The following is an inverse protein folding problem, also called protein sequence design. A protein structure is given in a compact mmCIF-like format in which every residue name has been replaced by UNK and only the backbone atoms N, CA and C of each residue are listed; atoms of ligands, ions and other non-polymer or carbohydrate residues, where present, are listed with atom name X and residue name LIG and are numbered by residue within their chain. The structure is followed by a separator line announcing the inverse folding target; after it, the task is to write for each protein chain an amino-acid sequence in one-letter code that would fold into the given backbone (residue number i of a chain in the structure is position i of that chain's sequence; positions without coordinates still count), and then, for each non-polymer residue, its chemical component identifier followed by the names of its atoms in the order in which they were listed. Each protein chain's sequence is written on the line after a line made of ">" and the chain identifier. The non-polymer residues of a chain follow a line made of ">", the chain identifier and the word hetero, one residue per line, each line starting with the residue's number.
data_IF_958197091991
#
_entry.id   IF_958197091991
#
_cell.length_a   1.000
_cell.length_b   1.000
_cell.length_c   1.000
_cell.angle_alpha   90.00
_cell.angle_beta   90.00
_cell.angle_gamma   90.00
#
_symmetry.space_group_name_H-M   'P 1'
#
loop_
_entity.id
_entity.type
_entity.pdbx_description
1 polymer ?
#
# COMPACT_ATOMS: atom_id res chain seq x y z
N UNK A 1 -2.64 8.23 0.79
CA UNK A 1 -1.93 8.65 2.08
C UNK A 1 -0.87 10.58 2.02
N UNK A 2 -0.83 10.32 0.47
CA UNK A 2 0.35 11.52 0.66
C UNK A 2 -0.80 13.42 -0.56
N UNK A 3 -1.40 12.79 -1.88
CA UNK A 3 -2.19 13.69 -2.23
C UNK A 3 -3.28 13.82 -1.40
N UNK A 4 -3.48 14.98 -1.68
CA UNK A 4 -4.94 16.01 -1.34
C UNK A 4 -6.43 15.66 -1.84
N UNK A 5 -6.31 15.29 -3.45
CA UNK A 5 -7.07 15.34 -4.30
C UNK A 5 -7.01 13.76 -5.30
N UNK A 6 -7.76 13.23 -4.65
CA UNK A 6 -7.27 12.15 -5.92
C UNK A 6 -8.39 12.10 -7.42
N UNK A 7 -7.49 11.83 -8.09
CA UNK A 7 -8.16 11.53 -9.72
C UNK A 7 -8.26 10.83 -9.80
N UNK A 8 -9.65 10.00 -10.25
CA UNK A 8 -10.38 8.75 -10.53
C UNK A 8 -10.12 8.53 -12.06
N UNK A 9 -9.67 8.30 -12.64
CA UNK A 9 -9.57 7.76 -14.01
C UNK A 9 -9.86 6.38 -15.01
N UNK A 10 -10.97 7.03 -15.10
CA UNK A 10 -12.11 6.16 -15.80
C UNK A 10 -12.04 5.70 -17.09
N UNK A 11 -12.02 4.36 -18.09
CA UNK A 11 -11.93 3.79 -19.22
C UNK A 11 -13.34 3.89 -19.86
N UNK A 12 -13.51 5.20 -20.39
CA UNK A 12 -14.96 5.30 -21.71
C UNK A 12 -15.53 3.37 -22.31
N UNK A 13 -14.87 3.27 -22.45
CA UNK A 13 -15.01 1.68 -23.14
C UNK A 13 -15.34 0.37 -21.89
N UNK A 14 -14.83 0.40 -20.99
CA UNK A 14 -15.03 -0.33 -19.70
C UNK A 14 -15.71 0.26 -18.89
N UNK A 15 -16.20 1.63 -18.37
CA UNK A 15 -16.32 1.59 -17.39
C UNK A 15 -16.06 1.44 -16.07
N UNK A 16 -16.42 1.84 -14.99
CA UNK A 16 -16.28 0.75 -13.80
C UNK A 16 -15.69 -0.35 -13.52
N UNK A 17 -14.62 -0.67 -13.28
CA UNK A 17 -14.05 -2.37 -12.97
C UNK A 17 -13.64 -2.63 -11.84
N UNK A 18 -13.34 -3.93 -11.00
CA UNK A 18 -13.08 -3.98 -9.72
C UNK A 18 -11.82 -2.90 -9.21
N UNK A 19 -11.28 -3.05 -10.09
CA UNK A 19 -9.46 -1.78 -9.72
C UNK A 19 -10.24 -0.33 -9.12
N UNK A 20 -11.35 0.37 -9.87
CA UNK A 20 -12.02 1.05 -9.61
C UNK A 20 -12.73 1.42 -8.38
N UNK A 21 -13.07 0.24 -8.30
CA UNK A 21 -14.11 -0.26 -6.73
C UNK A 21 -12.92 -0.14 -5.66
N UNK A 22 -12.02 -0.69 -5.57
CA UNK A 22 -10.97 -0.91 -4.88
C UNK A 22 -9.99 0.57 -4.75
N UNK A 23 -9.67 1.00 -5.67
CA UNK A 23 -8.79 2.12 -5.23
C UNK A 23 -9.90 3.30 -4.64
N UNK A 24 -11.30 3.40 -4.98
CA UNK A 24 -12.41 4.35 -4.50
C UNK A 24 -12.42 4.02 -2.97
N UNK A 25 -12.68 2.92 -2.84
CA UNK A 25 -12.20 2.15 -1.21
C UNK A 25 -11.30 2.82 -0.58
N UNK A 26 -10.16 2.38 -1.09
CA UNK A 26 -9.13 3.57 -0.32
C UNK A 26 -8.95 5.12 -0.22
N UNK A 27 -9.40 6.14 -1.49
CA UNK A 27 -9.71 7.14 -1.16
C UNK A 27 -11.16 7.20 -0.31
N UNK A 28 -11.93 6.66 -0.35
CA UNK A 28 -12.74 6.55 0.82
C UNK A 28 -12.63 6.44 2.15
N UNK A 29 -11.91 5.57 2.65
CA UNK A 29 -10.83 5.46 3.85
C UNK A 29 -9.90 6.38 4.64
N UNK A 30 -9.58 6.93 3.58
CA UNK A 30 -8.73 7.99 3.33
C UNK A 30 -9.16 9.37 4.05
N UNK A 31 -10.52 9.71 3.67
CA UNK A 31 -11.40 10.63 3.33
C UNK A 31 -10.83 11.39 2.60
N UNK A 32 -10.11 11.17 1.46
CA UNK A 32 -9.80 11.99 0.37
C UNK A 32 -11.29 12.75 -0.84
N UNK A 33 -10.98 14.04 -1.08
CA UNK A 33 -12.09 14.62 -2.04
C UNK A 33 -11.38 13.35 -3.28
N UNK A 34 -12.40 13.73 -4.64
CA UNK A 34 -12.31 12.63 -5.75
C UNK A 34 -12.84 13.21 -6.43
N UNK A 35 -12.08 13.58 -8.22
CA UNK A 35 -12.37 14.20 -8.95
C UNK A 35 -12.54 12.40 -10.23
N UNK A 36 -13.53 12.56 -10.89
CA UNK A 36 -13.77 11.50 -11.91
C UNK A 36 -13.10 12.26 -13.28
N UNK A 37 -12.20 11.51 -14.37
CA UNK A 37 -11.65 11.49 -15.61
C UNK A 37 -12.07 10.60 -16.03
N UNK A 38 -13.28 10.84 -17.26
CA UNK A 38 -13.72 9.61 -18.28
C UNK A 38 -12.91 9.60 -19.47
N UNK A 39 -11.33 8.31 -19.31
CA UNK A 39 -10.35 8.53 -20.28
C UNK A 39 -11.21 8.38 -21.31
N UNK A 40 -10.20 8.33 -22.55
CA UNK A 40 -10.42 7.54 -24.56
C UNK A 40 -11.50 7.35 -24.84
N UNK A 41 -12.32 8.68 -24.56
CA UNK A 41 -13.65 9.28 -25.37
C UNK A 41 -13.00 8.63 -27.14
N UNK A 42 -12.05 9.57 -27.40
CA UNK A 42 -11.70 8.91 -28.94
C UNK A 42 -11.43 7.26 -29.16
N UNK A 43 -11.71 6.19 -28.54
CA UNK A 43 -11.56 4.81 -28.77
C UNK A 43 -13.52 4.94 -29.25
N UNK A 44 -13.14 3.84 -31.03
CA UNK A 44 -14.24 3.37 -31.22
C UNK A 44 -15.34 2.81 -30.61
N UNK A 45 -14.80 1.92 -29.40
CA UNK A 45 -16.00 1.46 -28.61
C UNK A 45 -16.63 2.63 -27.59
N UNK A 46 -15.91 3.88 -27.47
CA UNK A 46 -16.31 4.65 -26.15
C UNK A 46 -17.96 4.70 -25.78
N UNK A 47 -18.01 4.86 -24.77
CA UNK A 47 -19.58 4.70 -24.42
C UNK A 47 -19.65 5.80 -23.08
N UNK A 48 -19.55 7.04 -22.84
CA UNK A 48 -19.71 7.89 -22.03
C UNK A 48 -20.94 7.43 -21.29
N UNK A 49 -21.93 7.51 -22.02
CA UNK A 49 -23.47 7.76 -21.01
C UNK A 49 -23.28 6.34 -20.05
N UNK A 50 -23.01 5.27 -20.59
CA UNK A 50 -23.29 3.99 -19.72
C UNK A 50 -22.22 4.27 -18.97
N UNK A 51 -20.70 4.81 -19.18
CA UNK A 51 -19.67 4.82 -18.18
C UNK A 51 -19.97 6.05 -17.21
N UNK A 52 -20.73 6.78 -17.53
CA UNK A 52 -21.21 7.74 -16.48
C UNK A 52 -22.28 7.05 -15.45
N UNK A 53 -23.07 6.58 -15.72
CA UNK A 53 -24.66 5.32 -15.46
C UNK A 53 -23.70 4.54 -14.42
N UNK A 54 -22.59 3.70 -15.01
CA UNK A 54 -21.94 3.03 -13.69
C UNK A 54 -21.10 3.49 -12.93
N UNK A 55 -20.61 4.83 -12.99
CA UNK A 55 -20.19 5.95 -12.10
C UNK A 55 -21.20 5.80 -10.42
N UNK A 56 -22.33 6.58 -11.66
CA UNK A 56 -23.58 6.88 -10.48
C UNK A 56 -24.12 5.75 -9.84
N UNK A 57 -24.23 4.39 -10.27
CA UNK A 57 -24.63 3.54 -9.99
C UNK A 57 -23.67 2.85 -8.31
N UNK A 58 -22.15 2.99 -8.79
CA UNK A 58 -21.31 2.60 -8.10
C UNK A 58 -20.97 3.69 -6.57
N UNK A 59 -21.50 5.21 -7.04
CA UNK A 59 -20.54 6.29 -6.03
C UNK A 59 -21.95 7.00 -6.08
N UNK A 60 -23.46 6.71 -6.62
CA UNK A 60 -24.36 7.87 -6.04
C UNK A 60 -24.88 9.24 -6.61
N UNK A 61 -25.51 10.06 -6.21
CA UNK A 61 -25.64 10.97 -7.07
C UNK A 61 -24.63 12.04 -6.51
N UNK A 62 -23.73 12.04 -6.07
CA UNK A 62 -22.28 12.49 -5.81
C UNK A 62 -21.54 13.07 -7.30
N UNK A 63 -21.90 12.32 -7.96
CA UNK A 63 -21.24 12.17 -9.57
C UNK A 63 -21.74 13.05 -10.08
N UNK A 64 -21.16 14.58 -10.11
CA UNK A 64 -21.98 15.56 -10.96
C UNK A 64 -21.41 15.89 -12.17
N UNK A 65 -21.71 16.00 -13.36
CA UNK A 65 -20.91 16.88 -14.67
C UNK A 65 -20.44 17.70 -14.33
N UNK A 66 -19.55 18.37 -15.02
CA UNK A 66 -18.83 19.35 -15.29
C UNK A 66 -18.44 19.71 -16.69
N UNK A 67 -18.42 18.42 -17.07
CA UNK A 67 -18.08 18.08 -18.70
C UNK A 67 -19.16 17.03 -19.37
N UNK A 68 -19.64 17.18 -20.70
CA UNK A 68 -20.21 15.69 -21.49
C UNK A 68 -19.70 16.02 -22.81
N UNK A 69 -19.14 14.77 -23.41
CA UNK A 69 -18.82 15.18 -25.15
C UNK A 69 -19.76 15.66 -25.50
N UNK A 70 -19.79 16.63 -26.64
CA UNK A 70 -20.89 15.76 -27.88
C UNK A 70 -21.06 15.03 -29.22
N UNK A 71 -19.65 14.52 -29.13
CA UNK A 71 -19.17 13.44 -29.84
C UNK A 71 -18.65 12.50 -29.30
N UNK A 72 -18.39 10.92 -29.48
CA UNK A 72 -17.27 10.34 -28.83
C UNK A 72 -16.81 8.96 -29.87
N UNK A 73 -15.72 8.34 -29.43
CA UNK A 73 -15.38 7.34 -30.89
C UNK A 73 -14.35 8.09 -32.01
N UNK A 74 -14.15 7.40 -32.54
CA UNK A 74 -13.35 8.14 -33.87
C UNK A 74 -13.07 9.32 -34.07
N UNK A 75 -14.20 9.79 -33.75
CA UNK A 75 -14.56 11.67 -34.19
C UNK A 75 -14.63 12.13 -32.95
N UNK A 76 -14.59 11.99 -31.99
CA UNK A 76 -14.41 12.78 -30.61
C UNK A 76 -13.54 13.87 -31.22
N UNK A 77 -14.18 15.10 -30.67
CA UNK A 77 -13.36 16.15 -30.79
C UNK A 77 -14.39 17.37 -30.50
N UNK A 78 -15.57 17.63 -29.93
CA UNK A 78 -15.81 18.12 -29.13
C UNK A 78 -16.98 17.91 -28.09
N UNK A 79 -16.76 18.85 -26.68
CA UNK A 79 -17.33 19.03 -25.40
C UNK A 79 -17.90 20.42 -25.09
N UNK A 80 -18.64 20.11 -24.46
CA UNK A 80 -19.32 21.27 -23.50
C UNK A 80 -19.10 21.35 -22.00
N UNK A 81 -18.33 22.03 -21.53
CA UNK A 81 -18.24 22.57 -20.66
C UNK A 81 -19.41 23.54 -19.44
N UNK A 82 -20.34 22.86 -18.76
CA UNK A 82 -20.84 22.70 -17.88
C UNK A 82 -20.92 24.07 -16.91
N UNK A 83 -20.07 24.03 -16.43
CA UNK A 83 -19.44 25.20 -15.52
C UNK A 83 -19.42 26.61 -16.56
N UNK A 84 -18.92 26.45 -17.22
CA UNK A 84 -18.68 27.82 -18.50
C UNK A 84 -19.39 28.07 -19.29
N UNK A 85 -20.65 26.90 -19.54
CA UNK A 85 -21.54 27.34 -20.81
C UNK A 85 -20.44 27.74 -21.77
N UNK A 86 -19.65 26.91 -22.67
CA UNK A 86 -19.20 27.17 -23.41
C UNK A 86 -18.70 25.47 -24.46
N UNK A 87 -18.72 25.53 -25.88
CA UNK A 87 -18.23 24.17 -26.18
C UNK A 87 -16.75 24.76 -26.88
N UNK A 88 -15.64 23.41 -26.30
CA UNK A 88 -14.43 23.12 -27.05
C UNK A 88 -14.39 22.41 -28.45
N UNK A 89 -13.98 22.88 -29.51
CA UNK A 89 -13.52 21.91 -30.14
C UNK A 89 -12.05 21.97 -30.80
N UNK A 90 -11.83 20.63 -30.93
CA UNK A 90 -10.32 20.12 -31.42
C UNK A 90 -10.15 20.12 -32.92
N UNK A 91 -8.79 20.04 -32.96
CA UNK A 91 -9.01 19.44 -34.77
C UNK A 91 -8.55 17.79 -34.76
N UNK A 92 -8.43 17.56 -35.49
CA UNK A 92 -8.19 15.73 -35.10
C UNK A 92 -6.75 15.45 -34.70
N UNK A 93 -6.00 16.37 -34.48
CA UNK A 93 -4.29 16.17 -34.65
C UNK A 93 -4.49 16.66 -32.93
N UNK A 94 -5.74 17.33 -31.96
CA UNK A 94 -5.43 17.99 -30.99
C UNK A 94 -4.67 18.97 -30.50
N UNK A 95 -4.62 19.47 -29.56
CA UNK A 95 -3.69 20.89 -29.18
C UNK A 95 -5.10 21.68 -28.71
N UNK A 96 -4.51 23.41 -28.75
CA UNK A 96 -5.61 24.71 -28.61
C UNK A 96 -6.87 24.37 -29.19
N UNK A 97 -8.13 24.17 -28.39
CA UNK A 97 -9.20 24.02 -28.83
C UNK A 97 -9.41 25.37 -29.60
N UNK A 98 -10.89 25.38 -30.37
CA UNK A 98 -11.19 26.84 -30.73
C UNK A 98 -12.94 26.96 -29.80
N UNK A 99 -13.08 27.69 -29.18
CA UNK A 99 -13.99 28.20 -28.25
C UNK A 99 -15.27 28.57 -28.81
N UNK A 100 -16.61 27.82 -28.51
CA UNK A 100 -17.55 28.09 -29.80
C UNK A 100 -18.48 28.28 -29.06
N UNK A 101 -19.66 28.86 -29.49
CA UNK A 101 -20.70 29.34 -28.83
C UNK A 101 -21.63 27.95 -28.54
N UNK A 102 -22.43 27.53 -27.66
CA UNK A 102 -23.16 26.01 -27.55
C UNK A 102 -24.00 25.93 -28.90
N UNK A 103 -24.17 24.94 -29.68
CA UNK A 103 -25.15 24.67 -30.93
C UNK A 103 -26.57 24.76 -30.04
N UNK A 104 -27.61 24.93 -30.84
CA UNK A 104 -29.23 24.96 -30.36
C UNK A 104 -29.82 23.62 -30.02
N UNK A 105 -28.62 22.49 -30.78
CA UNK A 105 -29.42 21.07 -29.91
C UNK A 105 -28.99 20.63 -29.04
N UNK A 106 -27.69 21.42 -28.33
CA UNK A 106 -26.87 20.71 -27.39
C UNK A 106 -27.11 21.77 -26.18
N UNK A 107 -28.55 22.66 -26.31
CA UNK A 107 -28.71 24.39 -25.53
C UNK A 107 -29.76 23.72 -24.42
N UNK A 108 -30.82 22.95 -24.53
CA UNK A 108 -31.45 22.18 -23.65
C UNK A 108 -30.78 21.08 -22.68
N UNK A 109 -30.07 20.21 -23.31
CA UNK A 109 -29.12 19.45 -22.09
C UNK A 109 -28.24 20.43 -21.51
N UNK A 110 -27.37 21.27 -22.20
CA UNK A 110 -26.41 22.30 -21.44
C UNK A 110 -27.20 23.12 -20.27
N UNK A 111 -28.11 23.67 -20.56
CA UNK A 111 -28.69 23.95 -19.13
C UNK A 111 -28.98 23.45 -18.24
N UNK A 112 -30.02 22.45 -18.42
CA UNK A 112 -30.16 21.43 -17.64
C UNK A 112 -29.53 21.06 -16.39
N UNK A 113 -28.32 20.46 -17.41
CA UNK A 113 -26.84 20.11 -16.82
C UNK A 113 -26.18 21.47 -15.49
N UNK A 114 -26.72 22.57 -16.65
CA UNK A 114 -26.37 23.60 -16.37
C UNK A 114 -26.47 24.30 -14.66
N UNK A 115 -27.90 24.32 -14.80
CA UNK A 115 -28.68 24.28 -13.25
C UNK A 115 -28.45 23.17 -12.37
N UNK A 116 -28.05 21.85 -12.62
CA UNK A 116 -27.97 20.83 -11.73
C UNK A 116 -26.90 21.49 -11.39
N UNK A 117 -26.13 21.33 -11.89
CA UNK A 117 -24.36 21.62 -11.28
C UNK A 117 -24.23 22.94 -9.98
N UNK A 118 -24.96 24.08 -10.43
CA UNK A 118 -25.73 24.71 -9.40
C UNK A 118 -26.54 24.27 -8.46
N UNK A 119 -27.33 23.99 -8.47
CA UNK A 119 -27.74 23.41 -7.46
C UNK A 119 -26.98 22.26 -6.55
N UNK A 120 -25.92 21.25 -7.03
CA UNK A 120 -25.27 20.92 -6.65
C UNK A 120 -23.75 21.29 -6.01
N UNK A 121 -24.03 22.72 -6.07
CA UNK A 121 -22.73 23.30 -5.66
C UNK A 121 -23.25 24.37 -4.64
N UNK A 122 -24.39 24.81 -4.88
CA UNK A 122 -25.21 25.45 -3.79
C UNK A 122 -25.45 24.98 -2.18
N UNK A 123 -25.77 23.35 -2.68
CA UNK A 123 -26.38 22.53 -1.25
C UNK A 123 -24.68 22.43 -0.27
N UNK A 124 -23.99 22.88 -0.72
CA UNK A 124 -22.47 22.55 0.20
C UNK A 124 -22.23 23.76 0.87
N UNK A 125 -22.41 24.94 1.09
CA UNK A 125 -23.22 26.42 1.34
C UNK A 125 -24.21 26.68 1.83
N UNK A 126 -24.83 27.07 2.93
CA UNK A 126 -25.97 27.59 3.45
C UNK A 126 -26.05 28.95 2.64
N UNK A 127 -24.61 29.65 3.00
CA UNK A 127 -24.42 31.64 1.91
C UNK A 127 -24.94 31.01 0.30
N UNK A 128 -24.58 30.07 -0.15
CA UNK A 128 -24.65 29.83 -1.61
C UNK A 128 -25.97 29.53 -1.59
N UNK A 129 -26.37 29.10 -1.12
CA UNK A 129 -28.15 28.38 -1.24
C UNK A 129 -28.91 29.35 -1.05
N UNK A 130 -28.64 30.31 -0.18
CA UNK A 130 -29.29 31.42 -0.05
C UNK A 130 -29.34 32.29 -1.04
N UNK A 131 -28.44 32.74 -1.38
CA UNK A 131 -28.18 33.04 -2.60
C UNK A 131 -28.72 32.85 -4.04
N UNK A 132 -28.51 31.37 -4.39
CA UNK A 132 -28.94 30.68 -5.07
C UNK A 132 -31.07 31.28 -5.36
N UNK A 133 -31.55 30.77 -4.09
CA UNK A 133 -32.93 31.36 -3.87
C UNK A 133 -33.26 32.78 -4.13
N UNK A 134 -32.35 33.71 -3.95
CA UNK A 134 -32.57 34.64 -3.85
C UNK A 134 -32.12 35.32 -5.39
N UNK A 135 -31.46 34.83 -6.28
CA UNK A 135 -30.88 35.51 -7.61
C UNK A 135 -31.72 34.63 -8.68
N UNK A 136 -31.93 33.17 -8.08
CA UNK A 136 -32.15 32.14 -9.44
C UNK A 136 -30.44 31.27 -10.14
N UNK A 137 -29.31 31.92 -9.78
CA UNK A 137 -28.75 31.44 -10.48
C UNK A 137 -27.17 31.92 -9.24
N UNK A 138 -26.24 31.29 -9.63
CA UNK A 138 -24.89 31.32 -9.52
C UNK A 138 -23.32 31.91 -10.22
N UNK A 139 -22.85 32.70 -10.01
CA UNK A 139 -21.78 32.97 -10.89
C UNK A 139 -20.46 32.28 -10.70
N UNK A 140 -19.90 32.01 -11.90
CA UNK A 140 -18.39 30.66 -11.99
C UNK A 140 -17.53 30.81 -11.00
N UNK A 141 -17.75 31.96 -10.30
CA UNK A 141 -16.90 31.78 -8.58
C UNK A 141 -17.54 31.52 -7.71
N UNK A 142 -18.54 31.86 -7.57
CA UNK A 142 -19.31 30.99 -6.67
C UNK A 142 -19.75 29.41 -6.57
N UNK A 143 -19.82 29.18 -8.21
CA UNK A 143 -19.75 27.35 -8.22
C UNK A 143 -18.53 27.27 -7.90
N UNK A 144 -17.76 27.79 -8.54
CA UNK A 144 -16.22 27.28 -7.78
C UNK A 144 -15.75 26.63 -6.28
N UNK A 145 -16.74 27.94 -5.47
CA UNK A 145 -16.45 27.93 -4.10
C UNK A 145 -17.37 27.09 -3.90
N UNK A 146 -18.57 26.55 -4.06
CA UNK A 146 -19.30 25.53 -3.45
C UNK A 146 -18.85 24.31 -4.03
N UNK A 147 -18.46 24.48 -5.22
CA UNK A 147 -17.74 22.51 -5.95
C UNK A 147 -16.93 22.63 -4.87
N UNK A 148 -15.45 23.33 -4.85
CA UNK A 148 -14.43 23.02 -3.72
C UNK A 148 -14.98 22.80 -2.47
N UNK A 149 -15.59 23.49 -1.56
CA UNK A 149 -16.54 22.70 -0.46
C UNK A 149 -17.17 21.81 -0.47
N UNK A 150 -17.81 20.97 -1.54
CA UNK A 150 -18.21 19.52 -1.70
C UNK A 150 -17.58 18.72 -1.99
N UNK A 151 -16.25 18.74 -2.39
CA UNK A 151 -15.18 18.05 -2.65
C UNK A 151 -14.40 18.07 -1.25
N UNK A 152 -14.13 19.20 -0.53
CA UNK A 152 -13.57 18.92 1.11
C UNK A 152 -14.58 18.08 1.78
N UNK A 153 -16.33 18.20 1.67
CA UNK A 153 -16.97 17.29 2.34
C UNK A 153 -17.07 16.07 1.90
N UNK A 154 -16.14 15.94 0.54
CA UNK A 154 -16.58 14.70 -0.05
C UNK A 154 -18.03 14.27 -0.45
N UNK A 155 -18.85 15.39 -0.27
CA UNK A 155 -20.52 15.53 -1.08
C UNK A 155 -20.77 15.34 -2.54
N UNK A 156 -19.25 15.56 -3.47
CA UNK A 156 -19.74 16.05 -4.79
C UNK A 156 -18.48 15.43 -5.36
N UNK A 157 -18.40 14.84 -6.28
CA UNK A 157 -17.04 13.90 -7.47
C UNK A 157 -17.58 14.33 -8.78
N UNK A 158 -16.95 15.62 -9.64
CA UNK A 158 -17.12 16.46 -10.49
C UNK A 158 -16.45 15.24 -11.48
N UNK A 159 -17.16 15.31 -12.32
CA UNK A 159 -17.03 14.44 -14.05
C UNK A 159 -15.98 15.11 -15.12
N UNK A 160 -15.86 15.08 -15.57
CA UNK A 160 -14.43 15.72 -16.43
C UNK A 160 -13.97 14.27 -17.66
N UNK A 161 -14.14 14.86 -19.07
CA UNK A 161 -14.10 13.89 -20.55
C UNK A 161 -12.52 14.62 -21.29
N UNK A 162 -11.95 13.35 -21.67
CA UNK A 162 -10.64 13.67 -21.78
C UNK A 162 -11.05 12.71 -23.08
N UNK A 163 -9.50 13.00 -24.19
CA UNK A 163 -9.00 11.93 -24.35
C UNK A 163 -7.03 12.06 -24.50
N UNK A 164 -7.03 11.73 -23.21
CA UNK A 164 -5.36 11.87 -23.09
C UNK A 164 -4.22 11.84 -24.46
N UNK A 165 -4.28 11.00 -24.75
CA UNK A 165 -3.29 10.57 -26.04
C UNK A 165 -3.55 11.78 -26.93
N UNK A 166 -4.32 12.41 -27.32
CA UNK A 166 -4.86 13.35 -28.12
C UNK A 166 -4.60 14.68 -27.85
N UNK A 167 -4.30 14.63 -26.27
CA UNK A 167 -4.06 16.09 -25.54
C UNK A 167 -5.62 16.63 -25.64
N UNK A 168 -6.90 16.08 -25.82
CA UNK A 168 -8.30 16.67 -25.79
C UNK A 168 -8.90 16.87 -23.74
N UNK A 169 -9.50 18.19 -24.03
CA UNK A 169 -10.10 18.37 -22.35
C UNK A 169 -8.76 18.41 -21.32
N UNK A 170 -7.46 17.89 -21.58
CA UNK A 170 -6.61 17.80 -20.37
C UNK A 170 -5.72 18.71 -19.86
N UNK A 171 -5.73 20.21 -20.94
CA UNK A 171 -5.71 21.25 -19.93
C UNK A 171 -6.93 21.97 -19.47
N UNK A 172 -7.80 22.08 -19.63
CA UNK A 172 -9.43 22.32 -19.12
C UNK A 172 -9.35 21.68 -18.04
N UNK A 173 -9.17 20.60 -17.83
CA UNK A 173 -9.37 19.42 -16.52
C UNK A 173 -8.00 20.26 -15.80
N UNK A 174 -6.57 20.44 -16.23
CA UNK A 174 -5.86 21.07 -15.32
C UNK A 174 -5.81 22.31 -14.30
N UNK A 175 -6.97 23.27 -15.34
CA UNK A 175 -6.88 24.29 -15.20
C UNK A 175 -8.15 24.21 -14.24
N UNK A 176 -9.13 23.45 -14.31
CA UNK A 176 -10.13 22.72 -13.00
C UNK A 176 -9.43 22.50 -11.87
N UNK A 177 -8.63 21.77 -11.89
CA UNK A 177 -7.23 21.43 -10.62
C UNK A 177 -6.93 22.36 -10.02
N UNK A 178 -6.35 23.43 -10.98
CA UNK A 178 -5.63 24.55 -10.13
C UNK A 178 -6.60 25.75 -9.32
N UNK A 179 -7.97 25.48 -9.85
CA UNK A 179 -8.67 26.60 -9.86
C UNK A 179 -9.78 26.30 -8.34
N UNK A 180 -9.94 24.59 -8.41
CA UNK A 180 -11.39 24.61 -7.70
C UNK A 180 -10.64 23.34 -6.81
N UNK A 181 -9.70 22.33 -7.06
CA UNK A 181 -9.23 21.49 -5.95
C UNK A 181 -8.77 22.28 -4.76
N UNK A 182 -9.26 21.45 -3.87
CA UNK A 182 -8.98 21.62 -2.61
C UNK A 182 -7.14 21.71 -2.54
N UNK A 183 -6.19 23.12 -2.09
CA UNK A 183 -4.88 22.71 -1.69
C UNK A 183 -4.78 22.03 -0.15
N UNK A 184 -3.71 21.96 0.46
CA UNK A 184 -3.26 21.26 1.07
C UNK A 184 -3.39 22.57 2.31
N UNK A 185 -3.46 23.65 2.32
CA UNK A 185 -3.71 24.62 3.49
C UNK A 185 -5.65 24.87 3.74
N UNK A 186 -6.30 24.03 2.29
CA UNK A 186 -7.72 24.20 2.63
C UNK A 186 -8.44 22.78 3.39
N UNK A 187 -7.67 21.88 3.33
CA UNK A 187 -7.59 20.52 3.87
C UNK A 187 -7.89 20.68 5.59
N UNK A 188 -8.30 19.64 6.38
CA UNK A 188 -8.83 19.70 7.36
C UNK A 188 -6.81 19.55 8.27
N UNK A 189 -6.24 18.90 7.47
CA UNK A 189 -5.04 18.01 7.74
C UNK A 189 -4.61 16.66 7.78
N UNK A 190 -3.49 16.01 8.81
CA UNK A 190 -3.29 14.83 8.59
C UNK A 190 -3.93 14.37 10.78
N UNK A 191 -4.55 12.89 10.29
CA UNK A 191 -4.36 12.58 11.61
C UNK A 191 -3.46 11.59 11.76
N UNK A 192 -3.31 11.62 13.24
CA UNK A 192 -1.96 10.91 14.16
C UNK A 192 -2.04 9.74 14.58
N UNK A 193 -1.65 8.64 14.86
CA UNK A 193 -1.97 7.77 15.53
C UNK A 193 -2.59 7.63 16.65
N UNK A 194 -3.08 8.47 17.54
CA UNK A 194 -3.60 9.04 18.87
C UNK A 194 -5.14 9.64 18.26
N UNK A 195 -5.27 9.88 17.23
CA UNK A 195 -5.95 10.81 16.81
C UNK A 195 -6.23 12.09 16.88
N UNK A 196 -5.52 12.91 17.06
CA UNK A 196 -5.29 14.68 17.26
C UNK A 196 -4.77 14.48 15.46
N UNK A 197 -6.27 15.54 15.22
CA UNK A 197 -5.93 16.10 13.95
C UNK A 197 -4.41 17.19 13.70
N UNK A 198 -3.65 17.58 12.75
CA UNK A 198 -2.12 17.99 12.50
C UNK A 198 -2.60 18.84 11.11
N UNK A 199 -3.38 20.41 11.48
CA UNK A 199 -2.77 21.50 10.44
C UNK A 199 -2.06 21.55 9.41
N UNK A 200 -2.60 22.16 8.43
CA UNK A 200 -1.25 22.16 7.36
C UNK A 200 -1.05 24.02 7.89
N UNK A 201 -0.23 23.96 8.69
CA UNK A 201 0.63 25.22 9.32
C UNK A 201 1.83 25.42 9.22
N UNK A 202 2.22 26.66 8.70
CA UNK A 202 3.70 27.36 8.65
C UNK A 202 4.41 27.54 9.95
N UNK A 203 3.52 27.82 10.53
CA UNK A 203 4.10 28.32 11.31
C UNK A 203 3.91 27.84 12.65
N UNK A 204 3.39 26.12 12.60
CA UNK A 204 3.66 24.96 13.63
C UNK A 204 4.49 23.88 13.66
N UNK A 205 5.44 23.33 14.77
CA UNK A 205 6.58 22.36 14.36
C UNK A 205 6.94 21.73 13.34
N UNK A 206 7.82 21.90 13.03
CA UNK A 206 8.13 20.94 11.73
C UNK A 206 7.67 19.30 12.09
N UNK A 207 7.15 18.70 10.93
CA UNK A 207 6.91 17.41 10.90
C UNK A 207 6.62 17.23 9.72
N UNK A 208 7.45 15.72 9.14
CA UNK A 208 7.14 15.59 7.86
C UNK A 208 6.88 14.06 8.52
N UNK A 209 6.07 13.37 7.41
CA UNK A 209 5.46 12.13 6.68
C UNK A 209 6.36 11.72 5.68
N UNK A 210 7.53 10.80 5.77
CA UNK A 210 7.84 9.99 4.92
C UNK A 210 7.44 8.63 4.09
N UNK A 211 6.94 8.73 2.93
CA UNK A 211 5.57 8.20 2.62
C UNK A 211 6.72 7.07 0.69
N UNK A 212 7.35 7.28 0.75
CA UNK A 212 8.52 6.92 -0.29
C UNK A 212 9.94 6.85 -0.16
N UNK A 213 10.78 6.03 -0.40
CA UNK A 213 12.35 5.44 -0.38
C UNK A 213 12.43 5.06 -1.91
N UNK A 214 13.77 5.28 -2.49
CA UNK A 214 14.35 4.81 -4.24
C UNK A 214 15.42 4.86 -3.57
N UNK A 215 16.29 3.75 -4.11
CA UNK A 215 17.83 3.68 -3.48
C UNK A 215 17.97 3.82 -5.38
N UNK A 216 19.18 4.88 -5.11
CA UNK A 216 19.93 5.03 -6.49
C UNK A 216 21.27 4.62 -6.02
N UNK A 217 22.40 4.56 -7.82
CA UNK A 217 23.79 3.95 -7.25
C UNK A 217 24.14 5.26 -6.81
N UNK A 218 24.22 6.27 -7.27
CA UNK A 218 25.60 7.30 -6.76
C UNK A 218 24.69 7.84 -5.71
N UNK A 219 23.74 8.18 -5.44
CA UNK A 219 23.01 9.09 -4.41
C UNK A 219 22.66 8.60 -3.42
N UNK A 220 22.38 6.74 -3.43
CA UNK A 220 21.96 6.52 -2.15
C UNK A 220 20.45 6.70 -1.67
N UNK A 221 20.13 6.21 -0.88
CA UNK A 221 18.73 6.57 -0.35
C UNK A 221 18.01 7.66 -0.58
N UNK A 222 17.20 7.70 -1.07
CA UNK A 222 16.64 9.33 -1.66
C UNK A 222 15.12 8.75 -0.66
N UNK A 223 15.01 9.54 0.40
CA UNK A 223 13.45 9.75 1.14
C UNK A 223 12.59 11.21 0.99
N UNK A 224 11.64 10.22 -0.06
CA UNK A 224 10.57 11.36 -0.08
C UNK A 224 9.39 11.45 0.90
N UNK A 225 8.77 12.65 1.32
CA UNK A 225 8.32 13.30 2.40
C UNK A 225 7.50 14.19 2.09
N UNK A 226 6.08 14.12 2.87
CA UNK A 226 5.29 15.46 2.47
C UNK A 226 4.88 16.40 4.16
N UNK A 227 5.60 17.52 4.03
CA UNK A 227 5.69 18.18 5.36
C UNK A 227 4.73 18.47 5.91
N UNK A 228 3.89 18.22 7.31
CA UNK A 228 2.45 18.09 7.50
C UNK A 228 2.30 19.17 8.25
N UNK A 229 3.68 19.54 9.13
CA UNK A 229 3.39 21.07 9.99
C UNK A 229 4.44 21.60 9.84
N UNK A 230 4.69 22.97 10.12
CA UNK A 230 5.83 23.40 10.20
C UNK A 230 6.33 23.84 8.78
N UNK A 231 7.66 24.34 8.87
CA UNK A 231 8.89 24.44 7.73
C UNK A 231 10.22 23.44 8.25
N UNK A 232 10.24 22.68 6.82
CA UNK A 232 11.22 22.04 6.89
C UNK A 232 12.73 22.25 6.30
N UNK A 233 13.87 22.74 6.92
CA UNK A 233 15.16 23.75 6.21
C UNK A 233 16.18 22.76 5.94
N UNK A 234 16.99 23.03 4.97
CA UNK A 234 18.21 22.26 5.14
C UNK A 234 19.17 22.61 6.24
N UNK A 235 19.93 21.39 6.46
CA UNK A 235 20.54 21.66 7.84
C UNK A 235 19.88 21.14 8.79
N UNK A 236 18.59 21.25 9.04
CA UNK A 236 17.92 20.71 10.53
C UNK A 236 18.26 19.50 10.59
N UNK A 237 17.91 19.32 12.05
CA UNK A 237 18.34 18.04 12.79
C UNK A 237 16.44 17.47 13.11
N UNK A 238 16.21 16.63 12.33
CA UNK A 238 14.73 15.97 13.17
C UNK A 238 15.43 14.64 13.69
N UNK A 239 14.13 14.08 14.82
CA UNK A 239 14.03 12.92 15.09
C UNK A 239 12.98 12.06 14.40
N UNK A 240 13.21 10.79 14.09
CA UNK A 240 12.37 9.53 13.31
C UNK A 240 11.59 9.51 15.00
N UNK A 241 10.72 9.30 14.59
CA UNK A 241 9.43 8.83 15.87
C UNK A 241 9.42 6.95 16.12
N UNK A 242 9.71 6.72 14.85
CA UNK A 242 9.37 5.13 14.54
C UNK A 242 10.53 4.57 15.12
N UNK A 243 11.67 4.99 15.18
CA UNK A 243 13.24 4.26 15.62
C UNK A 243 13.86 5.53 16.44
N UNK A 244 13.36 6.86 16.92
CA UNK A 244 14.02 7.44 17.96
C UNK A 244 15.93 8.03 17.67
N UNK A 245 15.64 7.48 16.36
CA UNK A 245 17.03 8.02 15.37
C UNK A 245 17.23 9.40 14.69
N UNK A 246 18.21 10.24 15.19
CA UNK A 246 18.22 11.80 15.02
C UNK A 246 18.41 11.51 13.45
N UNK A 247 18.33 12.50 12.62
CA UNK A 247 18.27 12.51 11.35
C UNK A 247 18.74 14.04 11.04
N UNK A 248 19.28 13.93 10.52
CA UNK A 248 20.08 15.04 9.67
C UNK A 248 19.21 15.64 8.03
N UNK A 249 18.64 16.42 7.80
CA UNK A 249 18.36 16.95 6.22
C UNK A 249 19.34 18.16 5.63
N UNK A 250 20.54 17.13 5.54
CA UNK A 250 21.79 17.78 4.45
C UNK A 250 21.68 18.28 3.57
N UNK A 251 20.42 17.85 2.67
CA UNK A 251 20.35 18.38 1.06
C UNK A 251 18.42 18.07 1.34
N UNK A 252 18.07 19.06 0.74
CA UNK A 252 16.68 19.03 0.40
C UNK A 252 16.23 19.60 -1.38
N UNK A 253 15.35 18.86 -1.57
CA UNK A 253 14.63 19.05 -2.58
C UNK A 253 13.41 19.17 -3.10
N UNK A 254 12.81 20.14 -3.84
CA UNK A 254 11.57 19.81 -4.52
C UNK A 254 11.71 18.83 -6.14
N UNK A 255 10.98 18.04 -6.20
CA UNK A 255 10.98 17.04 -6.84
C UNK A 255 9.59 17.13 -8.17
N UNK A 256 9.97 17.11 -9.41
CA UNK A 256 8.64 16.81 -10.29
C UNK A 256 9.56 15.92 -11.34
N UNK A 257 8.86 14.44 -11.50
CA UNK A 257 9.68 13.34 -12.02
C UNK A 257 10.76 13.15 -11.51
N UNK A 258 11.73 12.99 -12.84
CA UNK A 258 13.39 12.98 -12.49
C UNK A 258 13.94 14.11 -12.28
N UNK A 259 13.48 15.20 -12.40
CA UNK A 259 13.94 16.23 -12.43
C UNK A 259 13.95 16.88 -9.69
N UNK A 260 14.85 17.01 -9.67
CA UNK A 260 15.34 17.38 -8.74
C UNK A 260 16.11 18.58 -8.34
N UNK A 261 15.45 19.66 -7.83
CA UNK A 261 15.48 21.34 -7.80
C UNK A 261 16.18 21.50 -6.24
N UNK A 262 17.12 22.04 -6.00
CA UNK A 262 17.31 22.11 -4.85
C UNK A 262 17.23 22.72 -3.99
N UNK A 263 16.09 23.40 -2.93
CA UNK A 263 15.73 24.35 -2.59
C UNK A 263 15.63 24.09 -0.88
N UNK A 264 15.82 25.81 -0.13
CA UNK A 264 16.18 25.77 1.34
C UNK A 264 15.31 25.36 2.02
N UNK A 265 14.28 25.65 1.75
CA UNK A 265 12.98 25.21 2.64
C UNK A 265 11.74 24.51 1.96
N UNK A 266 11.08 23.89 2.92
CA UNK A 266 9.65 23.35 2.17
C UNK A 266 8.56 23.21 3.62
N UNK A 267 7.54 23.93 3.21
CA UNK A 267 6.57 24.48 3.93
C UNK A 267 5.05 23.19 3.93
N UNK A 268 4.76 23.47 4.86
CA UNK A 268 3.26 22.70 5.58
C UNK A 268 2.57 22.23 4.36
N UNK A 269 2.23 21.17 3.74
CA UNK A 269 1.50 20.90 2.16
C UNK A 269 2.56 20.59 1.13
N UNK A 270 3.93 20.79 1.46
CA UNK A 270 4.85 20.46 0.03
C UNK A 270 5.31 18.86 0.69
N UNK A 271 6.10 19.02 -0.42
CA UNK A 271 6.40 17.20 -1.45
C UNK A 271 7.93 17.44 -1.67
N UNK A 272 8.38 16.69 -1.26
CA UNK A 272 9.99 17.09 -1.31
C UNK A 272 10.91 15.83 -0.95
N UNK A 273 11.70 15.80 -1.34
CA UNK A 273 13.24 14.55 -0.81
C UNK A 273 14.36 15.04 -0.20
N UNK A 274 14.90 14.21 0.43
CA UNK A 274 16.57 14.39 1.05
C UNK A 274 16.73 12.79 1.01
N UNK A 275 18.31 13.26 1.00
CA UNK A 275 18.72 11.84 0.84
C UNK A 275 19.84 12.29 2.13
N UNK A 276 20.07 10.63 2.13
CA UNK A 276 21.01 10.06 3.49
C UNK A 276 21.10 10.48 4.74
N UNK A 277 19.64 9.81 4.89
CA UNK A 277 19.20 9.67 6.23
C UNK A 277 19.66 8.28 6.97
N UNK A 278 19.88 7.60 7.75
CA UNK A 278 20.51 7.02 8.61
C UNK A 278 19.80 5.36 8.55
N UNK A 279 18.43 5.58 8.93
CA UNK A 279 17.59 4.76 9.30
C UNK A 279 15.81 4.78 9.19
N UNK A 280 15.65 5.56 8.43
CA UNK A 280 14.37 6.34 7.68
C UNK A 280 13.61 5.35 6.98
N UNK A 281 12.58 5.09 6.46
CA UNK A 281 11.73 3.85 6.01
C UNK A 281 10.55 4.76 5.34
N UNK A 282 9.81 4.05 4.66
CA UNK A 282 8.66 4.57 4.19
C UNK A 282 7.22 4.56 5.61
N UNK A 283 6.47 4.90 5.71
CA UNK A 283 5.49 5.40 7.21
C UNK A 283 6.19 6.22 7.97
N UNK A 284 7.55 6.66 8.20
CA UNK A 284 8.07 6.96 9.41
C UNK A 284 7.59 8.44 9.12
N UNK A 285 7.68 8.97 10.88
CA UNK A 285 7.44 10.12 10.84
C UNK A 285 8.82 11.43 11.36
N UNK A 286 8.85 12.21 10.76
CA UNK A 286 10.17 13.10 11.46
C UNK A 286 9.85 14.62 12.00
N UNK A 287 10.26 14.59 13.21
CA UNK A 287 10.10 15.51 13.80
C UNK A 287 10.44 16.42 14.45
N UNK A 288 10.97 18.27 14.67
CA UNK A 288 11.80 18.94 15.54
C UNK A 288 11.36 18.38 16.83
N UNK A 289 12.81 19.03 17.67
CA UNK A 289 12.52 18.71 18.93
C UNK A 289 11.47 19.34 19.82
N UNK A 290 11.04 18.51 21.07
CA UNK A 290 9.66 18.21 21.28
C UNK A 290 8.09 18.42 20.66
N UNK A 291 8.37 18.08 19.44
CA UNK A 291 7.16 17.74 18.73
C UNK A 291 6.98 16.22 18.61
N UNK A 292 5.86 15.93 19.36
CA UNK A 292 5.42 14.09 19.47
C UNK A 292 4.51 13.80 18.82
N UNK A 293 3.91 14.17 17.45
CA UNK A 293 3.20 13.52 16.13
C UNK A 293 3.72 12.48 15.90
N UNK A 294 3.28 11.64 15.60
CA UNK A 294 3.09 10.27 15.22
C UNK A 294 2.24 10.18 14.18
N UNK A 295 2.46 10.12 12.71
CA UNK A 295 1.26 9.78 12.26
C UNK A 295 1.32 7.98 11.44
N UNK A 296 0.28 7.47 11.31
CA UNK A 296 -0.12 6.00 11.05
C UNK A 296 0.45 5.73 9.66
N UNK A 297 1.38 4.90 9.78
CA UNK A 297 1.94 3.99 8.74
C UNK A 297 1.40 4.02 7.37
N UNK A 298 2.04 3.50 6.00
CA UNK A 298 1.23 2.77 4.99
C UNK A 298 0.86 1.67 4.95
N UNK A 299 -0.37 1.23 4.83
CA UNK A 299 -1.03 -0.01 5.43
C UNK A 299 -0.89 -0.61 3.63
N UNK A 300 0.03 -1.40 3.43
CA UNK A 300 0.34 -2.28 2.11
C UNK A 300 -0.54 -3.21 2.34
N UNK A 301 -0.92 -3.62 0.95
CA UNK A 301 -1.92 -4.88 0.89
C UNK A 301 -1.10 -6.34 0.87
N UNK A 302 -1.75 -7.24 1.34
CA UNK A 302 -1.09 -8.13 1.86
C UNK A 302 -0.92 -9.18 0.81
N UNK A 303 0.64 -9.59 0.29
CA UNK A 303 0.99 -10.58 -0.57
C UNK A 303 -0.23 -11.33 -0.80
N UNK A 304 -0.33 -12.11 -1.81
CA UNK A 304 -1.66 -13.28 -2.69
C UNK A 304 -0.71 -13.98 -3.93
N UNK A 305 0.38 -13.95 -4.12
CA UNK A 305 0.75 -14.88 -4.77
C UNK A 305 2.42 -14.97 -4.72
N UNK A 306 3.07 -16.19 -4.48
CA UNK A 306 4.29 -16.50 -3.66
C UNK A 306 4.79 -17.33 -4.64
N UNK A 307 6.31 -17.32 -5.25
CA UNK A 307 7.19 -17.83 -5.66
C UNK A 307 8.43 -18.21 -4.92
N UNK A 308 9.45 -19.20 -5.35
CA UNK A 308 10.70 -19.12 -4.77
C UNK A 308 11.75 -18.65 -6.04
N UNK A 309 12.82 -18.17 -5.98
CA UNK A 309 13.54 -17.53 -6.92
C UNK A 309 14.85 -18.17 -6.42
N UNK A 310 16.10 -17.99 -7.58
CA UNK A 310 17.47 -18.60 -7.44
C UNK A 310 17.94 -17.65 -8.67
N UNK A 311 19.31 -17.27 -8.34
CA UNK A 311 19.97 -16.92 -9.94
C UNK A 311 20.38 -17.78 -10.54
N UNK A 312 20.49 -18.01 -11.48
CA UNK A 312 20.71 -18.76 -12.59
C UNK A 312 22.13 -18.71 -12.97
N UNK A 313 23.33 -17.80 -12.18
CA UNK A 313 24.46 -18.45 -12.18
C UNK A 313 24.78 -18.07 -10.22
N UNK A 314 25.13 -19.24 -9.86
CA UNK A 314 25.59 -19.24 -8.51
C UNK A 314 26.52 -18.16 -7.91
N UNK A 315 27.03 -17.74 -8.90
CA UNK A 315 28.01 -16.20 -8.33
C UNK A 315 27.04 -15.18 -7.88
N UNK A 316 25.79 -14.82 -8.66
CA UNK A 316 25.36 -13.98 -8.35
C UNK A 316 24.05 -13.95 -7.39
N UNK A 317 24.40 -14.98 -6.26
CA UNK A 317 23.22 -15.25 -5.67
C UNK A 317 23.23 -14.30 -4.25
N UNK A 318 25.00 -13.81 -3.76
CA UNK A 318 24.46 -13.05 -2.66
C UNK A 318 24.12 -11.40 -3.59
N UNK A 319 24.27 -11.09 -4.45
CA UNK A 319 23.88 -10.05 -5.43
C UNK A 319 22.74 -10.07 -5.45
N UNK A 320 21.77 -10.67 -5.98
CA UNK A 320 20.51 -10.97 -5.92
C UNK A 320 19.95 -10.98 -4.86
N UNK A 321 20.04 -11.21 -3.99
CA UNK A 321 19.31 -11.11 -2.56
C UNK A 321 19.81 -9.79 -1.74
N UNK A 322 20.79 -8.89 -2.34
CA UNK A 322 20.85 -7.73 -2.04
C UNK A 322 20.11 -6.75 -2.71
N UNK A 323 20.11 -7.13 -3.95
CA UNK A 323 18.98 -6.29 -4.65
C UNK A 323 17.49 -6.77 -4.38
N UNK A 324 17.39 -7.91 -4.37
CA UNK A 324 15.67 -8.14 -3.62
C UNK A 324 15.28 -7.14 -2.25
N UNK A 325 16.15 -7.56 -1.40
CA UNK A 325 16.14 -6.95 -0.23
C UNK A 325 16.05 -4.82 -0.38
N UNK A 326 16.85 -4.53 -1.38
CA UNK A 326 16.82 -3.25 -1.83
C UNK A 326 15.50 -2.48 -2.33
N UNK A 327 14.75 -3.42 -3.46
CA UNK A 327 13.55 -3.53 -3.86
C UNK A 327 11.87 -3.68 -2.96
N UNK A 328 12.26 -4.36 -1.56
CA UNK A 328 11.70 -4.86 -0.60
C UNK A 328 11.52 -3.40 0.31
N UNK A 329 12.54 -2.62 0.44
CA UNK A 329 12.72 -1.36 0.70
C UNK A 329 12.04 -0.24 -0.02
N UNK A 330 12.47 0.03 -1.40
CA UNK A 330 11.45 0.50 -2.48
C UNK A 330 10.20 0.41 -2.60
N UNK A 331 9.13 -1.15 -2.22
CA UNK A 331 7.86 -1.67 -2.97
C UNK A 331 8.02 -2.55 -1.28
N UNK A 332 7.75 -2.15 -0.68
CA UNK A 332 7.55 -3.01 1.06
C UNK A 332 6.29 -3.76 0.62
N UNK A 333 5.09 -3.89 -0.36
CA UNK A 333 4.49 -4.78 -1.26
C UNK A 333 5.12 -5.86 -1.49
N UNK A 334 6.46 -6.17 -1.59
CA UNK A 334 7.00 -7.22 -1.97
C UNK A 334 7.74 -7.75 -0.91
N UNK A 335 7.43 -9.14 -0.26
CA UNK A 335 8.00 -9.67 1.01
C UNK A 335 9.22 -10.53 0.03
N UNK A 336 10.30 -10.57 0.77
CA UNK A 336 11.30 -11.16 0.62
C UNK A 336 11.53 -11.68 1.69
N UNK A 337 11.65 -13.55 1.94
CA UNK A 337 12.09 -14.00 2.74
C UNK A 337 13.17 -14.97 2.55
N UNK A 338 13.97 -15.54 3.35
CA UNK A 338 14.70 -16.71 2.93
C UNK A 338 14.98 -17.58 4.50
N UNK A 339 13.72 -18.72 3.50
CA UNK A 339 14.22 -20.41 4.17
C UNK A 339 15.37 -20.73 4.78
N UNK A 340 15.68 -21.01 6.02
CA UNK A 340 16.98 -21.36 6.13
C UNK A 340 16.93 -22.71 5.81
N UNK A 341 15.76 -23.75 6.31
CA UNK A 341 15.45 -24.93 6.48
C UNK A 341 15.89 -25.23 5.12
N UNK A 342 14.89 -24.78 3.82
CA UNK A 342 14.74 -25.07 2.87
C UNK A 342 15.93 -24.68 1.86
N UNK A 343 16.69 -24.23 2.24
CA UNK A 343 17.43 -23.25 1.61
C UNK A 343 17.20 -22.54 0.22
N UNK A 344 15.73 -21.48 0.10
CA UNK A 344 15.34 -21.31 -0.74
C UNK A 344 15.21 -19.95 -0.77
N UNK A 345 15.11 -18.83 -1.24
CA UNK A 345 14.87 -17.31 -1.00
C UNK A 345 13.12 -17.55 -1.80
N UNK A 346 12.75 -16.64 -0.81
CA UNK A 346 10.92 -16.49 -1.64
C UNK A 346 10.53 -15.20 -1.36
N UNK A 347 10.55 -15.00 -2.64
CA UNK A 347 9.02 -13.85 -2.96
C UNK A 347 7.69 -14.22 -2.57
N UNK A 348 7.25 -12.90 -2.20
CA UNK A 348 5.85 -12.57 -2.28
C UNK A 348 5.58 -11.48 -2.84
N UNK A 349 3.79 -11.12 -3.47
CA UNK A 349 3.64 -10.19 -4.23
C UNK A 349 2.09 -10.03 -4.69
N UNK A 350 1.68 -8.93 -5.17
CA UNK A 350 -0.03 -8.82 -5.40
C UNK A 350 0.00 -9.81 -6.21
N UNK A 351 0.25 -10.57 -7.46
CA UNK A 351 0.17 -11.50 -8.27
C UNK A 351 1.46 -11.60 -8.73
N UNK A 352 1.42 -12.43 -10.02
CA UNK A 352 2.17 -12.92 -11.19
C UNK A 352 2.86 -11.85 -11.87
N UNK A 353 2.06 -11.34 -12.50
CA UNK A 353 2.52 -9.93 -12.69
C UNK A 353 3.45 -8.84 -11.85
N UNK A 354 3.12 -8.79 -11.12
CA UNK A 354 3.90 -7.85 -10.05
C UNK A 354 5.35 -8.84 -9.84
N UNK A 355 5.91 -9.61 -9.67
CA UNK A 355 6.56 -10.63 -9.27
C UNK A 355 7.55 -10.52 -10.87
N UNK A 356 6.67 -10.74 -11.89
CA UNK A 356 7.31 -10.39 -13.44
C UNK A 356 7.94 -9.32 -13.92
N UNK A 357 7.32 -8.21 -13.32
CA UNK A 357 7.74 -6.83 -13.27
C UNK A 357 9.30 -6.78 -12.18
N UNK A 358 9.19 -7.00 -11.33
CA UNK A 358 10.31 -6.94 -10.21
C UNK A 358 11.51 -8.02 -11.18
N UNK A 359 11.38 -9.06 -11.48
CA UNK A 359 12.13 -9.66 -12.44
C UNK A 359 12.42 -9.44 -13.49
N UNK A 360 11.78 -8.34 -14.60
CA UNK A 360 12.30 -7.86 -15.11
C UNK A 360 13.40 -6.59 -14.63
N UNK A 361 13.14 -5.82 -14.03
CA UNK A 361 14.06 -4.88 -13.46
C UNK A 361 15.33 -5.09 -12.92
N UNK A 362 15.16 -6.40 -12.25
CA UNK A 362 16.41 -7.22 -12.15
C UNK A 362 17.71 -7.45 -13.03
N UNK A 363 16.32 -8.35 -14.26
CA UNK A 363 17.28 -8.09 -15.31
C UNK A 363 17.45 -7.29 -16.12
N UNK A 364 17.13 -6.14 -16.23
CA UNK A 364 17.29 -5.19 -17.21
C UNK A 364 18.26 -4.02 -16.35
N UNK A 365 18.16 -3.88 -15.13
CA UNK A 365 18.96 -2.69 -14.46
C UNK A 365 20.07 -3.38 -13.94
N UNK A 366 19.87 -4.38 -13.20
CA UNK A 366 20.72 -4.87 -12.67
C UNK A 366 21.60 -5.81 -13.07
N UNK A 367 21.59 -6.69 -14.36
CA UNK A 367 21.67 -7.18 -14.78
C UNK A 367 22.30 -8.77 -14.35
N UNK A 368 21.16 -8.73 -13.45
CA UNK A 368 20.81 -10.41 -12.66
C UNK A 368 20.22 -11.39 -13.71
N UNK A 369 20.09 -12.79 -14.24
CA UNK A 369 19.39 -13.26 -14.77
C UNK A 369 18.53 -13.91 -13.54
N UNK A 370 17.56 -14.61 -13.13
CA UNK A 370 16.72 -14.94 -12.18
C UNK A 370 15.91 -16.20 -12.75
N UNK A 371 15.51 -16.96 -12.11
CA UNK A 371 14.84 -17.95 -12.75
C UNK A 371 13.77 -18.16 -10.94
N UNK A 372 12.57 -17.85 -11.48
CA UNK A 372 10.91 -18.23 -10.39
C UNK A 372 10.58 -19.81 -10.63
N UNK A 373 10.62 -20.87 -9.40
CA UNK A 373 10.50 -21.64 -9.54
C UNK A 373 9.42 -21.81 -8.07
N UNK A 374 8.62 -22.95 -8.13
CA UNK A 374 7.51 -23.59 -7.17
C UNK A 374 8.12 -23.54 -5.94
N UNK A 375 8.11 -22.91 -4.81
CA UNK A 375 8.50 -22.62 -3.32
C UNK A 375 8.49 -24.25 -3.00
N UNK A 376 9.23 -25.04 -2.34
CA UNK A 376 9.04 -26.71 -1.53
C UNK A 376 8.51 -25.80 -0.62
N UNK A 377 7.41 -26.92 0.10
CA UNK A 377 6.86 -26.98 1.43
C UNK A 377 7.36 -27.60 2.39
N UNK A 378 7.48 -27.04 3.58
CA UNK A 378 8.01 -27.86 4.80
C UNK A 378 7.48 -28.67 5.54
N UNK A 379 7.27 -29.92 5.15
CA UNK A 379 6.44 -30.97 5.17
C UNK A 379 7.29 -31.28 6.75
N UNK A 380 5.97 -31.52 7.65
CA UNK A 380 6.52 -32.23 9.00
C UNK A 380 5.51 -33.62 8.86
N UNK A 381 6.54 -34.17 9.57
CA UNK A 381 6.16 -35.74 10.52
C UNK A 381 5.23 -35.62 11.45
N UNK A 382 3.83 -36.68 12.05
CA UNK A 382 3.93 -36.75 12.91
C UNK A 382 3.50 -38.12 12.84
N UNK A 383 3.39 -38.83 14.13
CA UNK A 383 3.08 -39.95 14.87
C UNK A 383 1.31 -40.57 14.91
N UNK A 384 1.15 -41.32 14.16
CA UNK A 384 -0.55 -41.98 14.22
C UNK A 384 -0.92 -42.49 15.20
N UNK A 385 0.03 -43.41 15.64
CA UNK A 385 0.05 -44.81 16.67
C UNK A 385 0.95 -44.63 17.33
N UNK A 386 0.46 -45.46 18.70
CA UNK A 386 1.56 -45.75 19.89
C UNK A 386 2.88 -46.81 19.29
N UNK A 387 3.90 -46.55 19.32
CA UNK A 387 4.94 -46.91 19.45
C UNK A 387 5.77 -47.47 20.29
N UNK A 388 6.65 -48.41 20.89
CA UNK A 388 7.31 -48.58 21.83
C UNK A 388 9.08 -49.07 21.36
N UNK A 389 9.86 -48.59 21.52
CA UNK A 389 10.95 -48.88 21.06
C UNK A 389 12.31 -48.75 22.44
N UNK A 390 13.50 -49.73 22.55
CA UNK A 390 14.31 -49.76 23.08
C UNK A 390 15.66 -49.79 22.04
N UNK A 391 17.00 -49.22 23.06
CA UNK A 391 18.24 -49.06 22.31
C UNK A 391 19.42 -49.09 23.47
N UNK A 392 20.15 -50.24 22.99
CA UNK A 392 21.65 -50.43 24.20
C UNK A 392 22.35 -50.64 22.70
N UNK A 393 23.13 -49.25 23.96
CA UNK A 393 24.89 -48.70 23.38
C UNK A 393 25.88 -49.60 24.34
N UNK A 394 26.54 -50.47 23.50
CA UNK A 394 27.48 -50.92 24.60
C UNK A 394 28.92 -51.16 23.53
N UNK A 395 29.56 -50.44 23.63
CA UNK A 395 31.02 -50.22 22.69
C UNK A 395 32.16 -50.04 23.77
N UNK A 396 33.09 -51.00 23.24
CA UNK A 396 34.52 -51.41 24.53
C UNK A 396 35.41 -51.41 23.23
N UNK A 397 36.51 -50.35 23.08
CA UNK A 397 37.79 -50.12 22.02
C UNK A 397 38.94 -49.72 22.19
N UNK A 398 39.07 -50.38 23.94
CA UNK A 398 39.97 -50.07 24.89
C UNK A 398 39.53 -48.91 26.03
N UNK A 399 40.26 -49.20 27.33
CA UNK A 399 40.01 -48.54 28.34
C UNK A 399 38.45 -48.38 29.09
N UNK A 400 38.06 -47.36 29.07
CA UNK A 400 36.35 -47.58 30.04
C UNK A 400 35.84 -47.58 28.88
N UNK A 401 34.79 -48.80 28.80
CA UNK A 401 33.47 -49.09 27.85
C UNK A 401 32.28 -47.81 27.85
N UNK A 402 31.78 -47.75 26.83
CA UNK A 402 30.38 -46.60 26.65
C UNK A 402 29.12 -47.71 26.62
N UNK A 403 28.82 -46.86 27.49
CA UNK A 403 27.04 -48.08 27.90
C UNK A 403 26.37 -46.90 28.27
N UNK A 404 24.70 -46.99 27.73
CA UNK A 404 23.65 -46.38 27.83
C UNK A 404 22.66 -47.08 27.10
N UNK A 405 21.43 -47.36 27.99
CA UNK A 405 20.47 -47.98 27.33
C UNK A 405 19.03 -47.11 28.17
N UNK A 406 18.36 -46.98 26.88
CA UNK A 406 17.34 -45.98 27.02
C UNK A 406 15.94 -47.02 26.33
N UNK A 407 14.74 -47.08 27.28
CA UNK A 407 13.38 -47.93 26.99
C UNK A 407 12.52 -46.13 26.75
N UNK A 408 11.87 -46.33 25.74
CA UNK A 408 11.06 -45.28 25.14
C UNK A 408 9.71 -45.68 24.56
N UNK A 409 8.94 -44.78 24.84
CA UNK A 409 7.03 -44.88 24.40
C UNK A 409 7.27 -43.54 23.71
N UNK A 410 6.07 -43.58 23.08
CA UNK A 410 5.76 -42.42 22.37
C UNK A 410 4.30 -42.52 21.67
N UNK A 411 3.46 -41.90 22.08
CA UNK A 411 2.17 -41.63 21.01
C UNK A 411 1.40 -40.40 20.68
N UNK A 412 0.46 -40.47 20.04
CA UNK A 412 -0.12 -38.78 19.84
C UNK A 412 -0.44 -38.38 20.61
N UNK A 413 -0.58 -37.18 20.83
CA UNK A 413 -0.74 -36.48 21.97
C UNK A 413 -2.12 -35.33 21.44
N UNK A 414 -2.40 -35.72 22.64
CA UNK A 414 -4.53 -34.41 22.27
C UNK A 414 -4.27 -33.51 23.77
N UNK A 415 -4.65 -32.22 22.91
CA UNK A 415 -4.64 -31.30 24.64
C UNK A 415 -5.67 -31.88 25.46
N UNK A 416 -6.00 -31.96 26.73
CA UNK A 416 -6.50 -32.59 27.43
C UNK A 416 -6.19 -34.22 27.67
N UNK A 417 -5.44 -34.58 27.15
CA UNK A 417 -5.47 -36.58 27.39
C UNK A 417 -4.74 -36.43 28.74
N UNK A 418 -5.33 -37.47 29.11
CA UNK A 418 -5.01 -38.18 30.88
C UNK A 418 -3.73 -38.22 30.72
N UNK A 419 -2.72 -38.15 31.90
CA UNK A 419 -1.42 -38.50 31.91
C UNK A 419 -1.44 -39.95 32.15
N UNK A 420 -0.53 -40.86 31.31
CA UNK A 420 -0.56 -42.22 31.48
C UNK A 420 -0.16 -42.99 32.57
N UNK A 421 -1.13 -44.30 32.72
CA UNK A 421 -1.11 -44.68 33.79
C UNK A 421 -0.10 -46.07 33.88
N UNK A 422 -0.49 -46.56 32.48
CA UNK A 422 0.40 -48.07 32.33
C UNK A 422 0.44 -48.24 30.63
N UNK A 423 1.23 -48.93 30.59
CA UNK A 423 1.93 -49.11 29.06
C UNK A 423 2.40 -50.58 28.60
N UNK A 424 1.92 -51.06 27.51
CA UNK A 424 2.55 -52.52 27.20
C UNK A 424 3.82 -52.40 26.81
N UNK A 425 4.57 -52.95 27.77
CA UNK A 425 6.33 -53.28 27.67
C UNK A 425 6.62 -54.86 27.14
N UNK A 426 7.38 -54.64 25.98
CA UNK A 426 7.31 -56.39 25.72
C UNK A 426 6.17 -57.23 25.74
N UNK A 427 4.89 -56.65 25.53
CA UNK A 427 3.75 -57.51 25.94
C UNK A 427 3.01 -57.68 27.23
N UNK A 428 3.27 -56.92 28.01
CA UNK A 428 3.07 -56.74 29.33
C UNK A 428 2.56 -55.67 30.07
N UNK A 429 1.36 -54.89 30.68
CA UNK A 429 1.26 -54.38 31.12
C UNK A 429 2.28 -53.62 32.54
N UNK A 430 2.56 -52.62 32.06
CA UNK A 430 3.71 -52.25 33.10
C UNK A 430 2.90 -50.93 33.89
N UNK A 431 3.20 -50.77 34.76
CA UNK A 431 2.31 -49.32 35.59
C UNK A 431 3.81 -48.54 35.28
N UNK A 432 3.38 -46.91 35.39
CA UNK A 432 3.82 -46.08 34.86
C UNK A 432 4.11 -45.15 36.61
N UNK A 433 4.97 -44.85 36.34
CA UNK A 433 5.91 -44.02 37.73
C UNK A 433 5.98 -42.84 37.65
N UNK A 434 5.41 -41.68 36.58
CA UNK A 434 5.73 -40.31 36.18
C UNK A 434 6.36 -39.50 37.91
N UNK A 435 7.52 -39.05 37.43
CA UNK A 435 8.72 -38.38 38.22
C UNK A 435 8.55 -37.34 37.67
N UNK A 436 8.47 -36.33 36.89
CA UNK A 436 8.25 -35.51 36.04
C UNK A 436 7.53 -35.22 34.81
N UNK A 437 7.32 -34.23 34.30
CA UNK A 437 6.60 -33.67 33.20
C UNK A 437 6.76 -32.39 32.51
N UNK A 438 7.02 -32.88 31.51
CA UNK A 438 7.90 -30.98 30.61
C UNK A 438 7.29 -31.35 29.35
N UNK A 439 6.34 -30.40 28.74
CA UNK A 439 6.12 -29.52 27.80
C UNK A 439 6.50 -28.56 26.94
N UNK A 440 6.71 -28.84 26.06
CA UNK A 440 7.43 -28.36 24.69
C UNK A 440 6.29 -27.67 23.35
N UNK A 441 6.43 -26.32 23.31
CA UNK A 441 5.45 -25.89 22.53
C UNK A 441 6.50 -25.77 20.80
N UNK A 442 6.34 -26.64 19.89
CA UNK A 442 6.82 -26.87 18.82
C UNK A 442 6.74 -25.74 17.83
N UNK A 443 8.02 -25.15 16.93
CA UNK A 443 8.05 -23.66 16.18
C UNK A 443 7.29 -24.19 15.24
N UNK A 444 6.54 -25.06 15.02
CA UNK A 444 5.66 -25.20 14.05
C UNK A 444 3.89 -25.57 13.90
N UNK A 445 3.38 -25.31 15.15
CA UNK A 445 2.70 -25.65 15.58
C UNK A 445 2.58 -27.01 16.16
N UNK A 446 2.25 -27.24 17.63
CA UNK A 446 1.85 -28.42 17.88
C UNK A 446 2.73 -28.41 19.58
N UNK A 447 2.35 -29.80 20.33
CA UNK A 447 3.03 -30.13 21.41
C UNK A 447 4.08 -31.25 21.77
N UNK A 448 4.48 -31.13 22.14
CA UNK A 448 5.49 -31.98 22.44
C UNK A 448 5.32 -31.99 24.42
N UNK A 449 4.66 -33.24 24.56
CA UNK A 449 4.87 -33.55 26.28
C UNK A 449 5.86 -34.44 26.40
N UNK A 450 6.29 -34.44 27.45
CA UNK A 450 7.26 -35.39 27.78
C UNK A 450 7.29 -35.87 29.35
N UNK A 451 6.97 -37.12 29.55
CA UNK A 451 7.27 -38.08 30.63
C UNK A 451 8.19 -38.25 31.53
N UNK A 452 8.66 -38.10 32.32
CA UNK A 452 10.18 -39.09 33.15
C UNK A 452 9.44 -39.74 33.58
N UNK A 453 9.52 -41.09 33.38
CA UNK A 453 8.94 -42.48 34.22
C UNK A 453 10.34 -43.26 35.01
N UNK A 454 11.83 -42.50 35.07
CA UNK A 454 12.86 -43.19 35.56
C UNK A 454 12.96 -43.08 36.87
N UNK A 455 12.73 -44.30 37.20
CA UNK A 455 12.76 -44.95 38.74
C UNK A 455 14.58 -45.33 39.33
N UNK A 456 14.60 -44.71 40.43
CA UNK A 456 16.43 -45.03 40.93
C UNK A 456 17.66 -44.45 40.46
N UNK A 457 17.43 -43.04 39.85
CA UNK A 457 18.08 -42.20 39.21
C UNK A 457 19.19 -43.09 38.02
N UNK A 458 18.51 -43.60 37.17
CA UNK A 458 19.44 -45.10 36.54
C UNK A 458 19.97 -43.98 34.88
N UNK A 459 19.02 -42.92 34.87
CA UNK A 459 19.73 -42.42 33.70
C UNK A 459 20.33 -40.86 34.45
N UNK A 460 21.18 -40.30 34.65
CA UNK A 460 21.39 -38.99 34.98
C UNK A 460 20.46 -37.98 34.33
N UNK A 461 20.48 -36.58 35.42
CA UNK A 461 19.97 -35.70 34.45
C UNK A 461 20.38 -35.06 33.56
N UNK A 462 21.90 -35.15 33.67
CA UNK A 462 22.48 -34.51 32.61
C UNK A 462 22.23 -35.21 31.25
N UNK A 463 21.83 -36.33 31.13
CA UNK A 463 21.55 -36.82 30.02
C UNK A 463 20.35 -36.67 29.24
N UNK A 464 19.62 -35.66 29.85
CA UNK A 464 18.04 -35.70 29.49
C UNK A 464 17.68 -34.72 28.14
N UNK A 465 18.65 -34.22 28.17
CA UNK A 465 18.34 -33.00 27.03
C UNK A 465 18.62 -33.72 25.38
N UNK A 466 19.70 -34.96 25.53
CA UNK A 466 20.38 -35.51 24.69
C UNK A 466 19.06 -36.28 23.52
N UNK A 467 18.33 -36.73 25.01
CA UNK A 467 17.24 -37.48 24.89
C UNK A 467 15.73 -37.04 24.22
N UNK A 468 16.02 -35.80 24.40
CA UNK A 468 14.72 -34.66 24.26
C UNK A 468 14.91 -34.59 22.91
N UNK A 469 16.33 -34.43 22.11
CA UNK A 469 16.78 -33.54 21.24
C UNK A 469 16.42 -34.93 19.98
#
# INVERSE_FOLDING_TARGET
>A
NVADTAVMVVNAVKGVEVGTEIISRHVRNLNKPMIFVINQLDHEKANFEQTLEHAQASFGKKVVLVQYPVNQGLGFNQVVDVLKMEMYQWKPEGGKPDVLPIPESEKEKADELHNALIEAAAENDEGLMELYFEKGSLSEDEMRAGIRKGLIARDMFPVFCVSAEKDMCVRRFMEFLVNVAPSAAAMPGMLTKDGRLVPYEVNGPASAFVFSTTIEQHLGDINYFKVVSGTVKEGDDLTNMTTGTKERIAQLYAVAGKNRTKVTELRAGDLGATVKLKGTRNGDTLNEKDCDYVFPGIKYPNSRFRTAVRAVNKGDEEKMAEVLYRMHEEDPSLLVEYSKELKQMILSGQGEFHLNTMKWRIEHNDKIQIEFYAPKIPYRETITKYAQADYRHKKQSGGAGQFGEVHMVIEPYEEGMPEPTTYKIGGVDSKMSIKGKEEYDLPWGGKLVFYNCIVGGVIEARFMPAILK
#
